data_IF_956969787608
#
_entry.id   IF_956969787608
#
_cell.length_a   1.000
_cell.length_b   1.000
_cell.length_c   1.000
_cell.angle_alpha   90.00
_cell.angle_beta   90.00
_cell.angle_gamma   90.00
#
_symmetry.space_group_name_H-M   'P 1'
#
loop_
_entity.id
_entity.type
_entity.pdbx_description
1 polymer ?
#
# COMPACT_ATOMS: atom_id res chain seq x y z
N UNK A 1 -26.46 14.79 14.13
CA UNK A 1 -26.75 13.56 14.44
C UNK A 1 -25.87 12.30 13.29
N UNK A 2 -24.85 12.23 14.02
CA UNK A 2 -23.70 11.04 13.32
C UNK A 2 -24.60 10.19 13.14
N UNK A 3 -24.75 9.62 11.58
CA UNK A 3 -24.85 8.27 11.46
C UNK A 3 -23.94 7.30 11.50
N UNK A 4 -24.88 6.58 12.21
CA UNK A 4 -23.71 5.49 12.90
C UNK A 4 -23.29 4.65 11.77
N UNK A 5 -22.36 4.92 11.42
CA UNK A 5 -21.64 4.34 10.36
C UNK A 5 -21.45 3.03 10.96
N UNK A 6 -22.21 1.50 10.29
CA UNK A 6 -21.66 0.47 10.68
C UNK A 6 -20.88 0.06 10.04
N UNK A 7 -19.73 0.15 11.04
CA UNK A 7 -17.84 -0.30 10.68
C UNK A 7 -17.92 -1.72 10.26
N UNK A 8 -17.39 -1.87 9.09
CA UNK A 8 -17.60 -3.32 8.89
C UNK A 8 -16.66 -4.15 9.51
N UNK A 9 -16.95 -5.33 10.37
CA UNK A 9 -16.32 -6.07 11.41
C UNK A 9 -14.77 -6.72 10.27
N UNK A 10 -13.95 -6.22 11.23
CA UNK A 10 -12.68 -6.95 10.31
C UNK A 10 -12.30 -8.38 9.94
N UNK A 11 -11.79 -8.87 8.93
CA UNK A 11 -11.57 -9.92 8.43
C UNK A 11 -10.69 -10.79 9.74
N UNK A 12 -11.30 -12.08 9.44
CA UNK A 12 -10.86 -13.33 10.50
C UNK A 12 -9.42 -13.60 10.08
N UNK A 13 -8.51 -13.58 11.52
CA UNK A 13 -7.13 -13.92 11.10
C UNK A 13 -6.34 -12.86 11.19
N UNK A 14 -7.05 -11.73 11.54
CA UNK A 14 -5.98 -10.59 12.16
C UNK A 14 -5.54 -10.30 13.51
N UNK A 15 -4.04 -9.54 13.84
CA UNK A 15 -4.14 -9.85 14.82
C UNK A 15 -4.49 -7.79 15.42
N UNK A 16 -3.84 -7.65 16.57
CA UNK A 16 -4.56 -6.61 17.38
C UNK A 16 -4.59 -5.17 16.59
N UNK A 17 -2.86 -4.99 15.92
CA UNK A 17 -3.29 -4.22 14.71
C UNK A 17 -3.29 -4.05 13.59
N UNK A 18 -3.01 -5.02 12.78
CA UNK A 18 -3.90 -5.25 11.73
C UNK A 18 -6.07 -4.82 11.94
N UNK A 19 -6.30 -5.42 12.52
CA UNK A 19 -8.27 -5.25 13.30
C UNK A 19 -8.24 -3.85 13.97
N UNK A 20 -7.32 -3.02 14.25
CA UNK A 20 -6.53 -1.48 14.80
C UNK A 20 -7.33 -1.01 13.28
N UNK A 21 -6.03 -1.03 12.40
CA UNK A 21 -5.93 -0.24 11.56
C UNK A 21 -7.64 -0.10 10.34
N UNK A 22 -7.85 -1.42 10.47
CA UNK A 22 -9.25 -1.56 9.75
C UNK A 22 -10.10 -0.75 10.24
N UNK A 23 -10.14 -0.82 11.64
CA UNK A 23 -10.95 0.39 12.21
C UNK A 23 -11.03 1.52 11.90
N UNK A 24 -9.99 2.21 12.29
CA UNK A 24 -9.65 3.43 12.18
C UNK A 24 -9.82 4.38 10.68
N UNK A 25 -9.24 2.60 9.67
CA UNK A 25 -9.79 3.30 8.08
C UNK A 25 -10.92 3.51 7.51
N UNK A 26 -12.06 2.47 7.99
CA UNK A 26 -13.33 2.36 7.59
C UNK A 26 -14.21 3.73 8.75
N UNK A 27 -13.83 3.87 10.01
CA UNK A 27 -14.45 5.52 10.40
C UNK A 27 -13.77 6.50 9.74
N UNK A 28 -12.57 6.82 8.88
CA UNK A 28 -12.25 7.59 8.22
C UNK A 28 -13.19 7.75 7.04
N UNK A 29 -13.23 6.90 5.97
CA UNK A 29 -13.92 6.57 5.14
C UNK A 29 -14.41 5.63 4.55
N UNK A 30 -15.29 5.25 3.73
CA UNK A 30 -15.78 4.50 3.16
C UNK A 30 -14.65 3.73 1.60
N UNK A 31 -14.71 2.20 1.57
CA UNK A 31 -13.57 1.60 0.41
C UNK A 31 -14.53 1.29 -0.66
N UNK A 32 -14.26 1.36 -1.61
CA UNK A 32 -14.60 0.38 -3.23
C UNK A 32 -14.18 -0.81 -2.72
N UNK A 33 -15.00 -1.80 -3.59
CA UNK A 33 -14.03 -3.11 -3.33
C UNK A 33 -12.87 -3.68 -3.48
N UNK A 34 -12.08 -2.41 -4.44
CA UNK A 34 -10.62 -3.06 -5.06
C UNK A 34 -9.98 -2.18 -4.05
N UNK A 35 -10.44 -1.22 -3.46
CA UNK A 35 -9.89 -0.45 -2.35
C UNK A 35 -9.57 -1.39 -0.59
N UNK A 36 -10.74 -2.15 -0.97
CA UNK A 36 -11.41 -2.86 0.07
C UNK A 36 -10.18 -4.18 0.05
N UNK A 37 -9.91 -4.87 -0.60
CA UNK A 37 -8.53 -5.58 -1.25
C UNK A 37 -7.31 -4.96 -0.54
N UNK A 38 -6.71 -3.75 -0.97
CA UNK A 38 -6.08 -2.88 -0.78
C UNK A 38 -5.84 -2.66 0.91
N UNK A 39 -6.82 -2.70 1.37
CA UNK A 39 -6.98 -2.33 3.04
C UNK A 39 -7.00 -3.58 3.63
N UNK A 40 -7.33 -4.25 2.91
CA UNK A 40 -7.11 -6.04 4.00
C UNK A 40 -5.52 -6.26 3.91
N UNK A 41 -5.06 -6.05 2.23
CA UNK A 41 -3.25 -6.69 2.62
C UNK A 41 -2.68 -5.21 3.44
N UNK A 42 -3.01 -4.11 3.74
CA UNK A 42 -1.95 -2.98 4.22
C UNK A 42 -2.10 -3.79 5.93
N UNK A 43 -3.42 -4.42 6.66
CA UNK A 43 -3.72 -5.13 7.22
C UNK A 43 -2.75 -6.00 7.58
N UNK A 44 -3.17 -7.07 7.13
CA UNK A 44 -1.99 -7.91 7.38
C UNK A 44 -0.11 -7.62 7.16
N UNK A 45 0.36 -6.53 6.36
CA UNK A 45 1.51 -6.10 6.82
C UNK A 45 2.02 -5.51 7.61
N UNK A 46 0.85 -4.44 8.28
CA UNK A 46 0.70 -4.21 9.71
C UNK A 46 1.20 -5.14 10.89
N UNK A 47 0.42 -6.38 10.54
CA UNK A 47 0.37 -7.58 11.58
C UNK A 47 2.05 -8.17 11.90
N UNK A 48 1.97 -8.42 10.21
CA UNK A 48 3.56 -8.89 9.95
C UNK A 48 4.73 -7.93 10.65
N UNK A 49 4.45 -6.55 10.31
CA UNK A 49 5.47 -6.02 11.25
C UNK A 49 5.50 -6.06 12.40
N UNK A 50 4.70 -6.37 12.87
CA UNK A 50 4.31 -5.84 14.48
C UNK A 50 5.15 -7.46 15.38
N UNK A 51 5.00 -8.38 14.15
CA UNK A 51 5.70 -9.92 14.02
C UNK A 51 7.07 -9.86 14.20
N UNK A 52 7.62 -9.07 13.23
CA UNK A 52 8.99 -8.62 13.29
C UNK A 52 9.62 -7.61 14.02
N UNK A 53 8.86 -7.09 14.69
CA UNK A 53 8.84 -6.03 15.86
C UNK A 53 9.48 -6.61 16.90
N UNK A 54 8.51 -7.80 17.10
CA UNK A 54 8.33 -8.67 18.72
C UNK A 54 9.93 -9.66 18.03
N UNK A 55 10.40 -10.15 17.13
CA UNK A 55 11.64 -10.94 16.51
C UNK A 55 13.05 -9.96 16.88
N UNK A 56 12.71 -8.65 16.49
CA UNK A 56 14.18 -8.25 16.05
C UNK A 56 14.16 -7.38 17.72
N UNK A 57 13.17 -7.03 18.65
CA UNK A 57 13.46 -6.89 19.65
C UNK A 57 13.73 -8.50 20.79
N UNK A 58 13.98 -8.76 20.75
CA UNK A 58 14.11 -10.30 21.36
C UNK A 58 13.29 -11.16 22.12
N UNK A 59 11.56 -10.68 21.58
CA UNK A 59 10.75 -10.84 22.19
C UNK A 59 9.95 -12.27 21.14
N UNK A 60 10.22 -12.45 20.36
CA UNK A 60 9.70 -13.37 19.29
C UNK A 60 11.10 -14.40 18.99
N UNK A 61 10.46 -15.17 18.91
CA UNK A 61 11.49 -16.58 18.56
C UNK A 61 11.93 -17.05 17.04
N UNK A 62 10.87 -16.66 15.88
CA UNK A 62 10.43 -17.33 14.74
C UNK A 62 11.41 -17.19 13.69
N UNK A 63 12.55 -16.21 14.01
CA UNK A 63 13.24 -16.14 12.81
C UNK A 63 15.09 -16.29 13.35
N UNK A 64 15.37 -17.47 14.10
CA UNK A 64 16.34 -17.74 15.14
C UNK A 64 16.97 -18.96 14.75
N UNK A 65 17.79 -18.70 13.94
CA UNK A 65 19.01 -19.85 13.48
C UNK A 65 19.56 -20.23 14.26
N UNK A 66 20.28 -21.10 14.65
CA UNK A 66 21.24 -21.80 15.33
C UNK A 66 22.61 -22.02 14.43
N UNK A 67 23.54 -21.25 14.67
CA UNK A 67 24.54 -21.62 13.54
C UNK A 67 25.67 -22.19 15.05
N UNK A 68 26.18 -23.63 14.47
CA UNK A 68 27.52 -24.03 15.53
C UNK A 68 28.90 -23.36 14.88
N UNK A 69 29.59 -22.86 16.08
CA UNK A 69 30.77 -22.09 15.59
C UNK A 69 31.64 -23.48 14.68
N UNK A 70 32.33 -23.30 13.97
CA UNK A 70 33.06 -23.72 12.77
C UNK A 70 34.45 -24.37 13.63
N UNK A 71 35.01 -23.37 14.43
CA UNK A 71 36.11 -23.51 15.54
C UNK A 71 35.96 -24.22 17.16
N UNK A 72 34.31 -24.25 17.52
CA UNK A 72 34.23 -24.71 18.81
C UNK A 72 33.24 -25.36 18.86
N UNK A 73 33.04 -26.86 19.23
CA UNK A 73 31.67 -27.57 19.30
C UNK A 73 31.06 -27.48 20.28
N UNK A 74 31.43 -26.58 21.41
CA UNK A 74 31.06 -26.03 22.75
C UNK A 74 30.11 -24.61 22.66
N UNK A 75 30.24 -23.56 21.05
CA UNK A 75 29.52 -22.50 21.36
C UNK A 75 28.30 -22.49 20.07
N UNK A 76 26.95 -21.96 20.51
CA UNK A 76 26.34 -22.04 19.60
C UNK A 76 25.36 -20.08 19.28
N UNK A 77 26.05 -19.93 18.21
CA UNK A 77 25.59 -18.32 17.74
C UNK A 77 24.02 -18.71 17.17
N UNK A 78 23.33 -17.62 18.15
CA UNK A 78 21.85 -17.29 17.45
C UNK A 78 21.77 -16.17 16.86
N UNK A 79 21.36 -16.70 15.21
CA UNK A 79 21.75 -15.66 14.28
C UNK A 79 20.33 -15.49 13.45
N UNK A 80 19.96 -14.02 13.92
CA UNK A 80 18.18 -13.36 13.38
C UNK A 80 18.97 -12.71 11.85
N UNK A 81 19.07 -13.82 10.81
CA UNK A 81 19.29 -13.25 9.43
C UNK A 81 18.03 -12.68 8.86
N UNK A 82 18.08 -11.31 8.19
CA UNK A 82 17.14 -11.30 7.08
C UNK A 82 16.13 -10.30 7.69
N UNK A 83 15.27 -10.42 9.06
CA UNK A 83 14.22 -9.86 9.69
C UNK A 83 14.31 -8.63 8.98
N UNK A 84 15.20 -7.67 9.51
CA UNK A 84 15.28 -6.21 9.33
C UNK A 84 15.35 -6.15 7.78
N UNK A 85 15.92 -6.44 6.80
CA UNK A 85 15.69 -6.89 5.45
C UNK A 85 13.94 -6.61 4.96
N UNK A 86 13.21 -8.12 5.73
CA UNK A 86 12.11 -8.13 5.76
C UNK A 86 10.83 -6.89 5.76
N UNK A 87 11.38 -6.56 6.93
CA UNK A 87 10.50 -5.35 7.68
C UNK A 87 10.77 -4.17 6.40
N UNK A 88 11.46 -3.88 6.50
CA UNK A 88 11.91 -2.49 5.39
C UNK A 88 11.20 -2.63 4.26
N UNK A 89 11.34 -4.34 3.95
CA UNK A 89 10.71 -4.58 2.47
C UNK A 89 8.78 -4.17 2.42
N UNK A 90 8.46 -4.74 3.70
CA UNK A 90 7.26 -4.41 4.15
C UNK A 90 6.69 -3.62 4.21
N UNK A 91 7.74 -2.33 4.93
CA UNK A 91 7.10 -1.18 4.95
C UNK A 91 7.18 -0.22 4.04
N UNK A 92 8.09 -0.71 3.22
CA UNK A 92 8.00 -0.16 1.56
C UNK A 92 6.56 -0.48 0.57
N UNK A 93 6.08 -1.30 0.75
CA UNK A 93 4.91 -2.14 0.20
C UNK A 93 3.51 -1.33 1.08
N UNK A 94 3.55 -1.32 2.31
CA UNK A 94 2.62 -0.78 2.98
C UNK A 94 2.59 0.76 2.84
N UNK A 95 3.66 1.52 2.80
CA UNK A 95 3.60 2.95 2.02
C UNK A 95 2.78 3.10 1.00
N UNK A 96 3.56 2.19 -0.23
CA UNK A 96 2.55 2.23 -1.53
C UNK A 96 0.83 2.24 -1.41
N UNK A 97 0.52 0.89 -0.43
CA UNK A 97 -0.33 0.93 -0.14
C UNK A 97 -1.41 2.10 0.02
N UNK A 98 -0.80 2.24 1.06
CA UNK A 98 -1.62 3.56 1.98
C UNK A 98 -1.78 5.04 1.12
N UNK A 99 -0.61 5.10 -0.12
CA UNK A 99 -0.36 6.34 -0.98
C UNK A 99 -1.86 5.93 -1.72
N UNK A 100 -2.04 5.07 -2.48
CA UNK A 100 -2.80 4.02 -3.72
C UNK A 100 -3.94 4.52 -2.98
N UNK A 101 -4.44 3.97 -1.57
CA UNK A 101 -5.58 4.31 -1.14
C UNK A 101 -6.39 5.68 -1.05
N UNK A 102 -5.62 6.48 -1.23
CA UNK A 102 -5.41 8.26 -1.08
C UNK A 102 -6.54 8.47 -0.49
N UNK A 103 -6.25 8.63 0.84
CA UNK A 103 -6.91 8.66 2.15
C UNK A 103 -7.29 10.24 2.44
N UNK A 104 -8.20 10.53 2.88
CA UNK A 104 -8.83 11.73 2.92
C UNK A 104 -8.07 12.64 4.07
N UNK A 105 -7.20 13.78 3.84
CA UNK A 105 -6.49 14.50 4.76
C UNK A 105 -7.72 14.68 6.08
N UNK A 106 -7.30 14.34 7.17
CA UNK A 106 -8.17 14.41 8.12
C UNK A 106 -8.88 16.01 8.82
N UNK A 107 -7.88 16.91 8.40
CA UNK A 107 -8.29 18.43 8.77
C UNK A 107 -9.24 18.96 7.61
N UNK A 108 -9.14 19.00 6.23
CA UNK A 108 -9.63 19.26 4.81
C UNK A 108 -10.62 18.21 4.48
N UNK A 109 -10.75 17.29 4.63
CA UNK A 109 -11.66 16.05 3.82
C UNK A 109 -11.48 15.65 2.67
N UNK A 110 -10.15 16.59 2.21
CA UNK A 110 -9.95 16.80 0.55
C UNK A 110 -9.01 14.94 0.61
N UNK A 111 -9.42 14.42 -0.80
CA UNK A 111 -8.34 13.51 -1.37
C UNK A 111 -7.70 13.84 -2.17
N UNK A 112 -6.22 13.08 -1.81
CA UNK A 112 -4.76 13.56 -2.73
C UNK A 112 -5.63 13.28 -3.98
N UNK A 113 -5.07 14.13 -5.29
CA UNK A 113 -5.26 14.14 -6.74
C UNK A 113 -4.75 12.59 -7.22
N UNK A 114 -5.41 12.34 -8.09
CA UNK A 114 -5.14 10.85 -8.82
C UNK A 114 -4.04 11.51 -9.83
N UNK A 115 -2.37 11.24 -9.73
CA UNK A 115 -2.20 11.79 -10.87
C UNK A 115 -1.95 10.09 -11.39
N UNK A 116 -2.66 10.41 -12.75
CA UNK A 116 -2.49 9.18 -13.65
C UNK A 116 -1.35 8.82 -14.10
N UNK A 117 -1.68 7.52 -15.15
CA UNK A 117 0.04 7.08 -15.48
C UNK A 117 0.47 8.71 -16.41
N UNK A 118 2.08 9.35 -16.62
CA UNK A 118 2.42 10.05 -16.75
C UNK A 118 3.18 9.39 -18.19
N UNK A 119 3.22 9.78 -19.71
CA UNK A 119 3.50 9.30 -20.56
C UNK A 119 2.62 8.64 -21.54
N UNK A 120 3.26 8.00 -22.48
CA UNK A 120 2.74 7.30 -23.45
C UNK A 120 1.92 6.41 -22.90
N UNK A 121 1.53 5.96 -21.72
CA UNK A 121 0.37 4.79 -21.05
C UNK A 121 -1.00 5.99 -20.61
N UNK A 122 -0.70 7.61 -20.63
CA UNK A 122 -2.34 7.83 -20.76
C UNK A 122 -3.13 7.42 -21.79
N UNK A 123 -4.50 6.99 -21.60
CA UNK A 123 -5.75 6.92 -22.55
C UNK A 123 -5.64 7.93 -23.60
N UNK A 124 -5.23 8.27 -24.42
CA UNK A 124 -5.44 9.00 -26.24
C UNK A 124 -6.39 8.67 -26.54
N UNK A 125 -7.59 9.10 -25.68
CA UNK A 125 -9.01 8.42 -26.19
C UNK A 125 -10.04 8.73 -25.25
N UNK A 126 -10.08 9.98 -24.58
CA UNK A 126 -11.80 10.83 -24.27
C UNK A 126 -11.92 11.40 -25.56
N UNK A 127 -12.43 10.60 -26.96
CA UNK A 127 -12.53 12.02 -27.78
C UNK A 127 -13.65 12.77 -27.23
N UNK A 128 -13.98 13.82 -26.62
CA UNK A 128 -15.06 14.36 -26.17
C UNK A 128 -15.69 14.71 -27.78
N UNK A 129 -16.99 14.31 -27.72
CA UNK A 129 -17.62 14.37 -28.85
C UNK A 129 -18.58 15.90 -28.83
N UNK A 130 -17.25 16.25 -29.84
CA UNK A 130 -16.93 17.57 -29.64
C UNK A 130 -15.29 17.98 -30.29
N UNK A 131 -15.42 17.64 -31.41
CA UNK A 131 -15.01 18.38 -32.63
C UNK A 131 -13.30 19.45 -31.99
N UNK A 132 -12.55 18.77 -31.59
CA UNK A 132 -11.00 18.95 -31.78
C UNK A 132 -10.10 18.33 -32.63
N UNK A 133 -9.64 18.85 -33.81
CA UNK A 133 -9.09 18.55 -34.92
C UNK A 133 -7.83 17.81 -34.67
N UNK A 134 -6.91 17.10 -34.63
CA UNK A 134 -5.45 16.48 -34.17
C UNK A 134 -4.75 17.31 -34.81
N UNK A 135 -3.96 17.84 -33.89
CA UNK A 135 -2.27 18.25 -34.34
C UNK A 135 -1.91 17.90 -35.48
N UNK A 136 -1.62 16.55 -36.00
CA UNK A 136 -1.81 15.77 -37.13
C UNK A 136 -2.66 16.74 -38.69
N UNK A 137 -3.62 16.81 -38.12
CA UNK A 137 -4.78 17.22 -39.29
C UNK A 137 -4.43 18.79 -39.39
N UNK A 138 -4.57 19.35 -38.05
CA UNK A 138 -4.01 21.01 -38.46
C UNK A 138 -2.79 20.65 -38.95
N UNK A 139 -1.78 20.17 -38.82
CA UNK A 139 -0.56 20.27 -39.89
C UNK A 139 -0.17 19.95 -41.25
N UNK A 140 -1.80 19.17 -41.46
CA UNK A 140 -1.92 18.59 -42.70
C UNK A 140 -3.06 19.74 -43.60
N UNK A 141 -3.30 20.51 -43.25
CA UNK A 141 -4.04 21.46 -43.77
C UNK A 141 -3.39 22.26 -43.59
N UNK A 142 -2.43 22.93 -43.04
CA UNK A 142 -1.28 23.93 -43.63
C UNK A 142 -0.28 23.52 -44.90
N UNK A 143 -0.27 22.09 -44.93
CA UNK A 143 0.96 22.11 -46.02
C UNK A 143 0.22 21.66 -47.40
N UNK A 144 -1.49 21.60 -47.09
CA UNK A 144 -2.58 21.80 -48.30
C UNK A 144 -2.59 22.45 -48.86
N UNK A 145 -2.30 23.93 -48.48
CA UNK A 145 -3.08 25.50 -48.40
C UNK A 145 -1.90 26.36 -49.11
N UNK A 146 -0.88 25.85 -50.10
CA UNK A 146 0.32 26.32 -50.41
C UNK A 146 0.71 25.72 -52.03
#
# INVERSE_FOLDING_TARGET
MADDVDTPQPPAGLDQAGAALWRDLHELTAFDPAQTILVREACRIVDRLDELDRQLSGAGARMVHVREDREDDTTFHLVVDGALSEARQQQNVLKQLLVTLRLPDTKTGKRPQLRGARGAYQPSGTVAVGGTVSPLERARRRSAGA
#
